data_IF_489393762839
#
_entry.id   IF_489393762839
#
_cell.length_a   1.000
_cell.length_b   1.000
_cell.length_c   1.000
_cell.angle_alpha   90.00
_cell.angle_beta   90.00
_cell.angle_gamma   90.00
#
_symmetry.space_group_name_H-M   'P 1'
#
loop_
_entity.id
_entity.type
_entity.pdbx_description
1 polymer ?
#
# COMPACT_ATOMS: atom_id res chain seq x y z
N UNK A 1 -18.54 -46.51 35.69
CA UNK A 1 -17.91 -46.16 35.07
C UNK A 1 -18.39 -45.18 33.79
N UNK A 2 -18.18 -43.88 34.57
CA UNK A 2 -18.45 -42.95 33.53
C UNK A 2 -17.18 -42.63 33.01
N UNK A 3 -17.16 -42.43 31.67
CA UNK A 3 -16.00 -41.75 31.00
C UNK A 3 -16.10 -40.12 30.95
N UNK A 4 -15.40 -39.00 31.34
CA UNK A 4 -14.87 -38.02 31.04
C UNK A 4 -15.11 -37.45 29.90
N UNK A 5 -15.48 -36.45 28.99
CA UNK A 5 -15.29 -35.90 27.33
C UNK A 5 -14.98 -34.28 28.42
N UNK A 6 -13.64 -34.04 29.10
CA UNK A 6 -13.15 -32.36 28.44
C UNK A 6 -11.42 -32.56 27.99
N UNK A 7 -11.37 -32.92 26.98
CA UNK A 7 -10.30 -32.25 26.35
C UNK A 7 -10.67 -31.02 25.84
N UNK A 8 -10.35 -29.94 26.12
CA UNK A 8 -10.55 -28.68 25.29
C UNK A 8 -9.45 -28.86 24.36
N UNK A 9 -9.90 -27.92 23.09
CA UNK A 9 -8.97 -27.88 22.12
C UNK A 9 -7.87 -26.97 22.15
N UNK A 10 -6.64 -27.26 21.85
CA UNK A 10 -5.46 -26.66 22.19
C UNK A 10 -5.34 -25.32 21.82
N UNK A 11 -5.33 -24.54 23.04
CA UNK A 11 -4.82 -23.15 22.46
C UNK A 11 -3.14 -23.00 21.94
N UNK A 12 -2.93 -22.98 20.89
CA UNK A 12 -1.71 -23.43 20.02
C UNK A 12 -0.85 -21.61 20.57
N UNK A 13 0.15 -21.99 21.55
CA UNK A 13 0.96 -20.53 22.13
C UNK A 13 1.43 -20.34 20.50
N UNK A 14 1.12 -18.93 20.11
CA UNK A 14 1.17 -17.92 19.37
C UNK A 14 3.26 -18.68 19.00
N UNK A 15 3.84 -19.15 17.93
CA UNK A 15 4.61 -19.11 17.58
C UNK A 15 5.77 -17.81 17.55
N UNK A 16 6.58 -18.17 18.46
CA UNK A 16 7.97 -16.87 18.89
C UNK A 16 8.84 -17.10 17.81
N UNK A 17 8.95 -17.69 16.64
CA UNK A 17 9.64 -18.28 16.25
C UNK A 17 10.02 -16.79 14.90
N UNK A 18 10.97 -15.83 15.23
CA UNK A 18 11.45 -14.92 14.14
C UNK A 18 11.91 -15.62 12.52
N UNK A 19 11.39 -14.46 11.89
CA UNK A 19 11.36 -14.55 10.17
C UNK A 19 12.96 -13.85 10.00
N UNK A 20 13.61 -14.89 9.17
CA UNK A 20 14.81 -14.39 8.64
C UNK A 20 14.68 -13.31 7.51
N UNK A 21 14.84 -11.99 7.73
CA UNK A 21 14.73 -10.93 6.40
C UNK A 21 15.74 -10.61 6.30
N UNK A 22 15.68 -10.01 4.71
CA UNK A 22 16.83 -9.30 3.70
C UNK A 22 15.79 -8.26 3.71
N UNK A 23 16.56 -6.73 3.65
CA UNK A 23 15.74 -5.57 2.66
C UNK A 23 16.73 -5.30 1.56
N UNK A 24 15.72 -5.40 0.46
CA UNK A 24 16.58 -4.93 -0.93
C UNK A 24 16.47 -3.59 -1.15
N UNK A 25 17.47 -2.45 -1.72
CA UNK A 25 17.01 -1.56 -2.06
C UNK A 25 17.16 -0.56 -0.60
N UNK A 26 18.30 0.35 -0.23
CA UNK A 26 19.27 1.12 0.60
C UNK A 26 18.83 2.48 0.59
N UNK A 27 17.69 3.01 -0.43
CA UNK A 27 17.45 4.14 -0.66
C UNK A 27 16.48 5.12 0.53
N UNK A 28 16.02 5.89 0.18
CA UNK A 28 15.32 7.19 1.12
C UNK A 28 14.04 6.06 1.84
N UNK A 29 13.40 5.36 1.66
CA UNK A 29 11.79 4.44 1.93
C UNK A 29 12.73 3.75 2.59
N UNK A 30 13.63 2.92 2.29
CA UNK A 30 14.50 1.55 3.12
C UNK A 30 14.37 2.14 4.40
N UNK A 31 15.40 3.82 4.65
CA UNK A 31 15.16 4.62 6.23
C UNK A 31 13.70 3.69 7.62
N UNK A 32 13.00 4.17 6.27
CA UNK A 32 11.62 3.94 7.24
C UNK A 32 11.26 2.61 7.49
N UNK A 33 11.14 1.38 6.84
CA UNK A 33 11.90 0.88 7.15
C UNK A 33 12.56 -0.34 7.59
N UNK A 34 13.92 0.05 7.49
CA UNK A 34 14.75 -0.31 8.92
C UNK A 34 14.46 0.08 10.35
N UNK A 35 14.04 1.19 10.55
CA UNK A 35 13.56 2.09 12.05
C UNK A 35 12.24 0.66 12.22
N UNK A 36 11.22 0.34 11.35
CA UNK A 36 10.07 0.42 11.33
C UNK A 36 10.60 -1.71 11.56
N UNK A 37 11.32 -2.04 10.92
CA UNK A 37 12.23 -3.95 11.17
C UNK A 37 12.75 -3.86 12.10
N UNK A 38 14.08 -2.50 12.61
CA UNK A 38 14.53 -2.81 13.76
C UNK A 38 13.91 -2.88 15.09
N UNK A 39 12.79 -2.90 15.45
CA UNK A 39 12.04 -2.32 16.49
C UNK A 39 10.43 -3.76 16.20
N UNK A 40 10.80 -4.71 15.23
CA UNK A 40 9.93 -5.75 15.23
C UNK A 40 10.77 -7.30 15.81
N UNK A 41 9.87 -7.52 17.04
CA UNK A 41 9.92 -8.89 17.53
C UNK A 41 10.00 -10.39 16.68
N UNK A 42 9.06 -9.79 16.03
CA UNK A 42 8.94 -11.25 14.48
C UNK A 42 10.06 -11.46 13.86
N UNK A 43 10.99 -10.35 13.51
CA UNK A 43 12.28 -10.03 12.93
C UNK A 43 13.06 -10.62 12.89
N UNK A 44 13.87 -11.34 12.67
CA UNK A 44 15.38 -11.82 12.43
C UNK A 44 16.33 -10.40 11.32
N UNK A 45 16.40 -9.30 11.29
CA UNK A 45 17.04 -8.56 10.31
C UNK A 45 18.33 -9.21 10.09
N UNK A 46 18.68 -9.75 8.87
CA UNK A 46 19.94 -10.52 8.66
C UNK A 46 20.90 -9.71 7.48
N UNK A 47 20.25 -9.37 6.63
CA UNK A 47 21.04 -8.39 5.22
C UNK A 47 20.38 -7.34 4.98
N UNK A 48 21.24 -6.64 4.27
CA UNK A 48 20.89 -5.67 3.55
C UNK A 48 21.67 -5.54 2.20
N UNK A 49 21.15 -5.37 1.05
CA UNK A 49 21.48 -5.45 -0.27
C UNK A 49 21.15 -4.02 -1.02
N UNK A 50 22.19 -3.76 -1.88
CA UNK A 50 21.92 -2.69 -2.73
C UNK A 50 22.62 -2.27 -4.01
N UNK A 51 22.60 -2.27 -5.18
CA UNK A 51 24.00 -2.23 -5.92
C UNK A 51 24.98 -1.19 -6.00
N UNK A 52 24.45 0.09 -4.99
CA UNK A 52 25.29 0.82 -4.07
C UNK A 52 25.83 0.25 -3.18
N UNK A 53 27.05 -0.72 -3.15
CA UNK A 53 26.79 -1.57 -1.42
C UNK A 53 27.93 -0.41 -0.36
N UNK A 54 27.65 0.96 -0.78
CA UNK A 54 28.47 1.69 0.31
C UNK A 54 26.80 2.34 1.09
N UNK A 55 25.79 2.31 0.37
CA UNK A 55 24.55 2.46 0.73
C UNK A 55 23.94 1.00 1.94
N UNK A 56 24.24 -0.07 1.50
CA UNK A 56 23.88 -1.22 2.25
C UNK A 56 25.03 -1.38 3.56
N UNK A 57 26.30 -0.76 3.03
CA UNK A 57 27.15 -1.26 4.16
C UNK A 57 26.84 0.06 5.30
N UNK A 58 26.55 1.18 4.96
CA UNK A 58 25.64 2.11 5.97
C UNK A 58 24.95 1.71 7.04
N UNK A 59 23.78 1.30 5.85
CA UNK A 59 22.21 0.57 6.59
C UNK A 59 22.40 -0.83 7.71
N UNK A 60 23.16 -1.33 7.06
CA UNK A 60 24.06 -2.47 7.95
C UNK A 60 24.54 -1.69 9.17
N UNK A 61 25.42 -1.48 9.12
CA UNK A 61 25.93 -0.79 10.07
C UNK A 61 25.99 -0.35 11.12
N UNK A 62 24.68 0.72 10.88
CA UNK A 62 23.57 1.32 11.51
C UNK A 62 22.30 0.71 11.89
N UNK A 63 22.26 -0.66 11.89
CA UNK A 63 21.35 -1.22 12.71
C UNK A 63 21.97 -2.75 12.42
N UNK A 64 23.15 -2.57 13.17
CA UNK A 64 24.00 -3.73 13.58
C UNK A 64 23.56 -5.46 12.52
N UNK A 65 23.10 -5.11 11.44
CA UNK A 65 22.82 -5.80 10.20
C UNK A 65 23.77 -6.65 9.94
N UNK A 66 24.15 -7.81 9.82
CA UNK A 66 25.24 -8.69 10.07
C UNK A 66 25.91 -9.07 8.29
N UNK A 67 25.28 -8.99 7.38
CA UNK A 67 25.86 -9.70 6.21
C UNK A 67 25.25 -7.88 4.94
N UNK A 68 26.06 -7.66 4.29
CA UNK A 68 25.53 -7.01 3.11
C UNK A 68 25.80 -7.76 2.03
N UNK A 69 24.94 -7.46 1.13
CA UNK A 69 25.22 -7.37 -0.64
C UNK A 69 24.93 -6.48 -1.44
N UNK A 70 25.64 -7.04 -2.61
CA UNK A 70 25.67 -5.68 -3.69
C UNK A 70 24.65 -6.29 -4.89
N UNK A 71 23.90 -7.68 -4.98
CA UNK A 71 23.13 -8.26 -5.70
C UNK A 71 21.74 -9.18 -5.08
N UNK A 72 20.69 -8.71 -5.39
CA UNK A 72 19.87 -9.56 -5.25
C UNK A 72 19.69 -11.23 -5.19
N UNK A 73 20.32 -11.45 -6.66
CA UNK A 73 20.49 -12.82 -6.64
C UNK A 73 21.64 -13.41 -5.90
N UNK A 74 22.73 -13.19 -5.29
CA UNK A 74 23.50 -13.39 -4.42
C UNK A 74 23.26 -13.81 -3.08
N UNK A 75 22.12 -12.77 -2.26
CA UNK A 75 21.47 -12.65 -1.48
C UNK A 75 20.25 -13.48 -1.73
N UNK A 76 19.23 -13.69 -2.87
CA UNK A 76 18.99 -15.29 -2.61
C UNK A 76 19.23 -16.70 -3.06
N UNK A 77 20.70 -16.55 -3.25
CA UNK A 77 21.18 -17.85 -3.53
C UNK A 77 22.02 -18.23 -1.95
N UNK A 78 21.79 -17.03 -1.25
CA UNK A 78 22.51 -17.76 -0.05
C UNK A 78 21.99 -18.43 1.37
N UNK A 79 20.74 -18.46 1.06
CA UNK A 79 19.81 -19.23 1.96
C UNK A 79 19.47 -18.94 3.38
N UNK A 80 20.28 -17.27 3.31
CA UNK A 80 20.09 -16.58 4.80
C UNK A 80 18.67 -16.20 5.00
N UNK A 81 17.77 -15.81 3.99
CA UNK A 81 16.67 -15.53 3.95
C UNK A 81 15.58 -15.81 3.71
N UNK A 82 14.51 -15.39 4.63
CA UNK A 82 12.63 -16.32 4.24
C UNK A 82 12.38 -15.47 3.76
N UNK A 83 12.03 -13.53 3.71
CA UNK A 83 11.38 -13.20 3.09
C UNK A 83 12.45 -11.90 2.94
N UNK A 84 12.26 -11.42 2.05
CA UNK A 84 13.01 -9.64 1.52
C UNK A 84 11.43 -8.59 1.85
N UNK A 85 12.00 -7.31 2.16
CA UNK A 85 11.18 -5.79 2.32
C UNK A 85 12.00 -5.41 0.99
N UNK A 86 11.08 -5.18 0.04
CA UNK A 86 11.61 -4.61 -1.81
C UNK A 86 11.46 -2.99 -1.30
N UNK A 87 12.42 -2.03 -1.30
CA UNK A 87 12.48 -0.92 -1.33
C UNK A 87 13.38 -0.37 -2.65
N UNK A 88 13.26 -0.97 -3.20
CA UNK A 88 13.76 -0.64 -5.06
C UNK A 88 12.77 0.49 -5.52
N UNK A 89 13.85 0.99 -7.06
CA UNK A 89 12.57 1.93 -7.81
C UNK A 89 11.51 1.33 -8.46
N UNK A 90 10.74 1.82 -8.66
CA UNK A 90 9.56 0.93 -9.33
C UNK A 90 9.56 0.33 -10.54
N UNK A 91 10.44 0.68 -11.48
CA UNK A 91 11.00 -0.46 -12.46
C UNK A 91 11.80 -1.57 -12.37
N UNK A 92 12.35 -1.81 -11.02
CA UNK A 92 12.81 -3.06 -10.57
C UNK A 92 12.07 -3.62 -9.91
N UNK A 93 10.94 -3.60 -8.97
CA UNK A 93 9.84 -4.40 -8.45
C UNK A 93 9.70 -6.18 -9.39
N UNK A 94 9.33 -5.68 -9.89
CA UNK A 94 9.24 -7.15 -11.02
C UNK A 94 10.53 -8.03 -10.82
N UNK A 95 11.64 -7.42 -11.72
CA UNK A 95 13.11 -8.43 -11.44
C UNK A 95 13.06 -9.31 -10.02
N UNK A 96 12.96 -8.07 -8.71
CA UNK A 96 13.35 -8.43 -7.33
C UNK A 96 12.76 -9.63 -7.17
N UNK A 97 10.94 -9.12 -7.04
CA UNK A 97 10.05 -10.27 -6.63
C UNK A 97 10.20 -11.24 -7.56
N UNK A 98 9.92 -11.68 -8.82
CA UNK A 98 9.98 -12.75 -9.47
C UNK A 98 11.55 -13.73 -8.98
N UNK A 99 12.15 -13.10 -8.96
CA UNK A 99 13.91 -13.66 -8.39
C UNK A 99 13.10 -14.13 -6.83
N UNK A 100 12.82 -13.02 -6.42
CA UNK A 100 12.52 -14.07 -4.69
C UNK A 100 11.81 -14.95 -4.77
N UNK A 101 10.85 -14.90 -5.48
CA UNK A 101 9.69 -15.89 -5.38
C UNK A 101 10.74 -17.08 -6.28
N UNK A 102 10.90 -17.60 -7.00
CA UNK A 102 11.58 -18.64 -7.75
C UNK A 102 12.92 -19.17 -6.93
N UNK A 103 13.13 -18.65 -6.16
CA UNK A 103 14.14 -18.90 -4.94
C UNK A 103 13.43 -19.38 -3.50
N UNK A 104 12.00 -19.20 -3.78
CA UNK A 104 11.18 -19.78 -2.52
C UNK A 104 11.12 -18.47 -1.27
N UNK A 105 11.68 -17.61 -1.97
CA UNK A 105 11.80 -16.34 -0.41
C UNK A 105 10.30 -15.42 -0.93
N UNK A 106 9.40 -15.42 0.53
CA UNK A 106 8.09 -14.32 0.32
C UNK A 106 8.74 -12.87 0.06
N UNK A 107 8.13 -12.08 -0.31
CA UNK A 107 8.28 -10.77 -0.39
C UNK A 107 7.35 -9.73 0.00
N UNK A 108 7.81 -8.54 0.54
CA UNK A 108 6.88 -7.41 0.82
C UNK A 108 7.23 -6.25 0.00
N UNK A 109 6.89 -5.91 -1.30
CA UNK A 109 7.56 -4.77 -2.10
C UNK A 109 6.77 -3.44 -2.11
N UNK A 110 7.32 -2.18 -1.95
CA UNK A 110 6.98 -1.07 -1.83
C UNK A 110 5.85 -0.87 -2.88
N UNK A 111 5.10 0.15 -3.04
CA UNK A 111 4.15 0.68 -3.79
C UNK A 111 4.54 1.38 -4.78
N UNK A 112 3.84 1.82 -6.08
CA UNK A 112 2.89 0.81 -6.76
C UNK A 112 3.48 -0.56 -6.47
N UNK A 113 2.66 -1.06 -6.92
CA UNK A 113 3.15 -2.90 -7.17
C UNK A 113 4.25 -3.07 -8.30
N UNK A 114 3.77 -2.32 -9.41
CA UNK A 114 4.25 -2.38 -10.51
C UNK A 114 4.04 -1.22 -11.64
N UNK A 115 4.45 -0.89 -13.37
CA UNK A 115 4.25 0.05 -13.52
C UNK A 115 3.47 -0.23 -14.70
N UNK A 116 2.94 -1.18 -14.88
CA UNK A 116 2.46 -1.91 -15.66
C UNK A 116 1.29 -3.52 -15.34
N UNK A 117 0.06 -3.30 -15.61
CA UNK A 117 -0.27 -4.78 -15.36
C UNK A 117 0.18 -6.14 -15.36
N UNK A 118 0.63 -6.33 -16.43
CA UNK A 118 1.85 -7.54 -17.19
C UNK A 118 2.56 -7.60 -16.42
N UNK A 119 3.70 -6.63 -15.92
CA UNK A 119 4.60 -6.69 -14.86
C UNK A 119 3.59 -7.10 -13.17
N UNK A 120 2.70 -6.79 -12.92
CA UNK A 120 1.97 -7.14 -11.21
C UNK A 120 1.34 -8.40 -11.98
N UNK A 121 1.27 -9.04 -12.70
CA UNK A 121 0.47 -10.18 -13.35
C UNK A 121 1.65 -11.09 -12.68
N UNK A 122 2.88 -10.90 -13.53
CA UNK A 122 4.11 -11.83 -13.44
C UNK A 122 4.61 -11.79 -11.97
N UNK A 123 4.36 -11.05 -11.26
CA UNK A 123 5.14 -11.21 -10.19
C UNK A 123 3.94 -12.02 -8.67
N UNK A 124 2.60 -11.73 -9.17
CA UNK A 124 1.69 -12.29 -8.47
C UNK A 124 1.49 -13.90 -9.03
N UNK A 125 2.03 -14.23 -10.31
CA UNK A 125 1.89 -15.74 -10.50
C UNK A 125 2.96 -16.42 -10.49
N UNK A 126 4.49 -15.57 -10.34
CA UNK A 126 5.63 -16.39 -9.80
C UNK A 126 5.62 -16.24 -8.16
N UNK A 127 4.76 -15.65 -7.29
CA UNK A 127 4.53 -16.17 -6.09
C UNK A 127 3.71 -17.08 -6.13
N UNK A 128 2.74 -16.88 -6.20
CA UNK A 128 1.23 -18.35 -6.92
C UNK A 128 2.19 -19.61 -6.94
N UNK A 129 3.39 -19.76 -7.78
CA UNK A 129 3.86 -20.59 -8.91
C UNK A 129 4.66 -21.52 -7.02
N UNK A 130 5.30 -20.67 -6.97
CA UNK A 130 6.59 -21.02 -6.01
C UNK A 130 5.58 -21.02 -4.27
N UNK A 131 4.64 -20.86 -4.25
CA UNK A 131 4.03 -21.02 -3.15
C UNK A 131 4.42 -19.88 -1.94
N UNK A 132 4.83 -19.19 -1.96
CA UNK A 132 5.37 -17.75 -1.65
C UNK A 132 4.38 -16.85 -1.45
N UNK A 133 4.61 -16.02 -0.37
CA UNK A 133 3.35 -14.89 0.18
C UNK A 133 4.41 -13.57 -0.58
N UNK A 134 3.49 -12.94 -1.17
CA UNK A 134 3.57 -12.11 -1.74
C UNK A 134 2.43 -11.15 -1.55
N UNK A 135 3.18 -9.62 -0.60
CA UNK A 135 2.41 -8.11 -0.12
C UNK A 135 2.82 -7.37 -0.92
N UNK A 136 1.99 -6.17 -1.10
CA UNK A 136 2.72 -4.84 -1.10
C UNK A 136 2.19 -4.00 -0.24
N UNK A 137 2.89 -2.56 -0.28
CA UNK A 137 3.04 -1.43 0.87
C UNK A 137 2.15 -1.03 0.56
N UNK A 138 0.88 -0.77 1.49
CA UNK A 138 -0.42 -0.15 1.72
C UNK A 138 -0.46 -0.05 3.23
N UNK A 139 0.27 0.78 3.46
CA UNK A 139 0.46 0.89 5.47
C UNK A 139 -0.37 1.53 5.80
N UNK A 140 -1.04 2.25 4.88
CA UNK A 140 -2.36 3.21 5.23
C UNK A 140 -3.84 2.63 5.84
N UNK A 141 -3.42 1.09 4.97
CA UNK A 141 -4.81 0.13 5.28
C UNK A 141 -5.09 -0.35 7.30
N UNK A 142 -3.33 0.12 7.71
CA UNK A 142 -3.48 -0.41 9.62
C UNK A 142 -3.68 1.10 10.38
N UNK A 143 -4.05 2.11 9.52
CA UNK A 143 -4.39 2.85 10.17
C UNK A 143 -6.44 2.70 10.90
N UNK A 144 -6.08 2.80 12.32
CA UNK A 144 -7.52 2.70 13.11
C UNK A 144 -8.58 3.75 12.58
N UNK A 145 -8.34 4.87 11.54
CA UNK A 145 -9.57 5.08 11.07
C UNK A 145 -9.84 4.67 9.81
N UNK A 146 -8.52 3.88 8.88
CA UNK A 146 -9.32 2.98 7.98
C UNK A 146 -9.97 1.91 8.37
N UNK A 147 -9.55 1.15 9.29
CA UNK A 147 -9.86 -0.14 10.07
C UNK A 147 -11.32 -0.13 10.62
N UNK A 148 -11.55 1.40 11.05
CA UNK A 148 -13.36 1.33 11.43
C UNK A 148 -14.05 1.51 10.26
N UNK A 149 -13.60 2.45 9.66
CA UNK A 149 -14.32 2.63 8.18
C UNK A 149 -14.88 1.11 7.22
N UNK A 150 -13.66 -0.12 7.02
CA UNK A 150 -13.75 -1.38 6.81
C UNK A 150 -14.72 -2.25 7.97
N UNK A 151 -14.33 -2.16 9.09
CA UNK A 151 -15.35 -3.04 10.05
C UNK A 151 -17.00 -2.56 9.60
N UNK A 152 -17.41 -1.24 10.14
CA UNK A 152 -18.16 -0.18 9.86
C UNK A 152 -19.13 -0.94 8.24
N UNK A 153 -18.15 -0.97 7.18
CA UNK A 153 -18.62 -1.72 5.81
C UNK A 153 -19.20 -3.24 5.96
N UNK A 154 -18.18 -4.07 6.43
CA UNK A 154 -18.41 -5.47 6.56
C UNK A 154 -19.38 -5.80 7.53
N UNK A 155 -19.96 -5.05 8.94
CA UNK A 155 -20.81 -4.92 9.50
C UNK A 155 -22.78 -4.54 9.45
N UNK A 156 -22.14 -3.94 7.83
CA UNK A 156 -23.37 -3.68 7.28
C UNK A 156 -23.97 -2.49 7.45
N UNK A 157 -23.48 -1.46 8.26
CA UNK A 157 -23.60 -0.59 9.47
C UNK A 157 -24.25 0.88 7.95
N UNK A 158 -23.94 0.82 6.96
CA UNK A 158 -23.95 1.87 5.87
C UNK A 158 -24.63 1.18 5.09
N UNK A 159 -25.48 0.05 5.21
CA UNK A 159 -26.09 -0.87 4.38
C UNK A 159 -25.58 -0.65 3.02
N UNK A 160 -26.35 -1.02 1.39
CA UNK A 160 -25.84 -0.87 0.44
C UNK A 160 -25.09 0.52 0.09
N UNK A 161 -23.84 0.45 -0.50
CA UNK A 161 -22.96 1.40 -0.94
C UNK A 161 -23.82 2.49 -1.89
N UNK A 162 -23.97 3.81 -1.77
CA UNK A 162 -24.39 4.79 -2.99
C UNK A 162 -23.68 5.33 -3.66
N UNK A 163 -22.44 6.16 -3.01
CA UNK A 163 -21.55 6.93 -3.59
C UNK A 163 -20.18 7.17 -2.73
N UNK A 164 -19.22 6.89 -2.97
CA UNK A 164 -17.88 7.15 -2.60
C UNK A 164 -16.94 8.58 -3.55
N UNK A 165 -16.06 8.97 -2.28
CA UNK A 165 -15.27 10.04 -3.05
C UNK A 165 -13.82 10.05 -2.50
N UNK A 166 -12.98 10.16 -3.47
CA UNK A 166 -11.59 10.00 -3.56
C UNK A 166 -10.88 11.26 -4.02
N UNK A 167 -10.02 12.27 -2.91
CA UNK A 167 -9.49 13.63 -3.04
C UNK A 167 -8.56 13.42 -2.57
N UNK A 168 -7.28 13.95 -3.08
CA UNK A 168 -5.77 14.19 -3.01
C UNK A 168 -5.40 15.52 -3.66
N UNK A 169 -5.22 15.80 -2.75
CA UNK A 169 -4.71 17.80 -3.36
C UNK A 169 -4.16 18.02 -2.25
N UNK A 170 -2.40 18.20 -3.08
CA UNK A 170 -1.34 18.59 -2.32
C UNK A 170 -0.70 19.14 -3.65
N UNK A 171 0.52 19.81 -2.95
CA UNK A 171 1.60 20.33 -3.59
C UNK A 171 2.93 20.10 -3.29
N UNK A 172 3.60 19.65 -5.09
CA UNK A 172 5.28 19.14 -5.45
C UNK A 172 5.73 20.08 -5.99
N UNK A 173 6.34 20.67 -5.38
CA UNK A 173 7.20 21.94 -6.28
C UNK A 173 8.44 21.01 -7.39
N UNK A 174 9.26 22.15 -7.93
CA UNK A 174 10.66 21.54 -8.60
C UNK A 174 11.37 20.64 -7.91
N UNK A 175 11.93 21.20 -6.42
CA UNK A 175 12.74 20.07 -5.30
C UNK A 175 12.20 19.31 -5.31
N UNK A 176 10.85 18.82 -5.47
CA UNK A 176 10.49 17.57 -4.68
C UNK A 176 10.56 16.58 -6.43
N UNK A 177 10.38 16.40 -7.55
CA UNK A 177 10.81 16.23 -8.79
C UNK A 177 12.06 16.21 -8.92
N UNK A 178 12.72 17.11 -9.22
CA UNK A 178 14.25 17.38 -9.01
C UNK A 178 15.22 16.35 -8.16
N UNK A 179 14.37 15.86 -7.32
CA UNK A 179 15.30 15.65 -6.05
C UNK A 179 15.93 13.88 -6.31
N UNK A 180 14.94 12.81 -7.23
CA UNK A 180 15.66 11.89 -8.02
C UNK A 180 14.83 11.80 -9.40
N UNK A 181 16.44 11.56 -10.02
CA UNK A 181 16.31 11.53 -11.37
C UNK A 181 15.15 10.61 -12.27
N UNK A 182 15.01 9.74 -11.74
CA UNK A 182 13.70 9.04 -12.21
C UNK A 182 12.21 9.57 -11.95
N UNK A 183 12.08 10.55 -11.05
CA UNK A 183 10.77 11.09 -10.54
C UNK A 183 10.25 12.00 -11.68
N UNK A 184 9.17 12.02 -12.12
CA UNK A 184 8.28 13.13 -13.21
C UNK A 184 8.30 12.38 -14.60
N UNK A 185 8.93 10.99 -14.56
CA UNK A 185 8.93 10.55 -15.83
C UNK A 185 8.21 9.19 -15.97
N UNK A 186 7.57 9.18 -17.35
CA UNK A 186 6.22 8.06 -17.55
C UNK A 186 7.46 6.76 -17.65
N UNK A 187 8.97 6.79 -18.42
CA UNK A 187 9.32 5.64 -18.45
C UNK A 187 9.95 4.83 -17.39
N UNK A 188 10.57 5.93 -16.07
CA UNK A 188 10.90 5.71 -15.05
C UNK A 188 10.02 5.49 -13.52
N UNK A 189 9.14 6.31 -13.92
CA UNK A 189 7.90 6.28 -12.55
C UNK A 189 6.57 5.72 -12.97
N UNK A 190 5.80 5.48 -14.24
CA UNK A 190 5.01 4.51 -14.62
C UNK A 190 3.69 5.71 -14.70
N UNK A 191 3.93 6.97 -14.12
CA UNK A 191 3.12 8.28 -14.18
C UNK A 191 3.33 8.82 -13.20
N UNK A 192 2.41 10.19 -12.55
CA UNK A 192 2.74 10.90 -11.92
C UNK A 192 2.04 11.15 -10.46
N UNK A 193 1.07 12.02 -10.47
CA UNK A 193 0.42 12.15 -8.82
C UNK A 193 -0.56 10.60 -8.73
N UNK A 194 -1.16 10.03 -9.70
CA UNK A 194 -1.87 8.56 -9.58
C UNK A 194 -0.57 7.59 -9.07
N UNK A 195 0.17 7.48 -9.71
CA UNK A 195 0.86 6.44 -9.62
C UNK A 195 1.40 6.64 -8.31
N UNK A 196 2.29 7.61 -7.87
CA UNK A 196 2.99 7.99 -6.44
C UNK A 196 1.97 8.49 -5.69
N UNK A 197 1.65 9.53 -5.20
CA UNK A 197 0.97 9.69 -4.03
C UNK A 197 -0.80 9.52 -4.04
N UNK A 198 -1.46 9.71 -5.07
CA UNK A 198 -2.83 9.27 -4.68
C UNK A 198 -3.24 7.75 -5.13
N UNK A 199 -2.70 7.16 -5.34
CA UNK A 199 -2.16 5.05 -5.09
C UNK A 199 -2.46 4.71 -3.72
N UNK A 200 -2.44 5.41 -2.56
CA UNK A 200 -2.87 4.98 -1.23
C UNK A 200 -3.93 5.38 -1.19
N UNK A 201 -4.58 6.29 -1.58
CA UNK A 201 -6.11 6.90 -1.92
C UNK A 201 -6.99 6.03 -2.89
N UNK A 202 -6.66 5.47 -3.82
CA UNK A 202 -7.36 4.84 -4.87
C UNK A 202 -7.40 3.42 -4.39
N UNK A 203 -6.21 2.81 -3.34
CA UNK A 203 -6.35 1.79 -2.60
C UNK A 203 -6.99 1.49 -1.37
N UNK A 204 -7.52 2.57 -0.90
CA UNK A 204 -8.21 2.81 0.48
C UNK A 204 -10.13 3.05 -0.10
N UNK A 205 -9.73 3.60 -1.22
CA UNK A 205 -11.22 3.48 -2.44
C UNK A 205 -11.86 2.36 -2.38
N UNK A 206 -10.65 1.45 -3.64
CA UNK A 206 -11.38 0.51 -3.92
C UNK A 206 -11.60 -0.62 -3.06
N UNK A 207 -10.76 -0.30 -1.70
CA UNK A 207 -10.99 -1.27 -0.82
C UNK A 207 -12.27 -1.67 -0.21
N UNK A 208 -12.77 0.26 0.20
CA UNK A 208 -13.98 0.59 1.00
C UNK A 208 -15.15 0.03 0.09
N UNK A 209 -15.31 0.55 -1.46
CA UNK A 209 -16.39 0.31 -1.94
C UNK A 209 -16.43 -0.54 -2.81
N UNK A 210 -15.36 -1.73 -3.16
CA UNK A 210 -15.71 -2.51 -3.65
C UNK A 210 -14.77 -2.76 -5.02
N UNK A 211 -14.89 -3.91 -6.33
CA UNK A 211 -14.70 -4.00 -7.24
C UNK A 211 -14.98 -2.77 -8.13
N UNK A 212 -13.88 -2.24 -8.71
CA UNK A 212 -14.34 -1.16 -10.11
C UNK A 212 -14.69 -1.70 -11.04
N UNK A 213 -16.02 -1.64 -12.25
CA UNK A 213 -15.98 -2.31 -13.34
C UNK A 213 -16.22 -1.58 -14.45
N UNK A 214 -16.58 -0.14 -14.40
CA UNK A 214 -15.83 1.03 -15.43
C UNK A 214 -15.23 2.05 -14.52
N UNK A 215 -14.38 2.54 -15.63
CA UNK A 215 -13.77 3.78 -15.62
C UNK A 215 -13.87 4.73 -16.73
N UNK A 216 -14.20 6.06 -16.09
CA UNK A 216 -14.01 7.40 -16.81
C UNK A 216 -13.05 8.34 -16.55
N UNK A 217 -12.40 8.95 -17.09
CA UNK A 217 -11.45 9.76 -16.59
C UNK A 217 -10.26 10.52 -17.37
N UNK A 218 -9.95 11.77 -16.79
CA UNK A 218 -9.22 12.75 -17.72
C UNK A 218 -8.16 12.84 -16.70
N UNK A 219 -6.71 13.10 -17.59
CA UNK A 219 -5.52 13.56 -16.64
C UNK A 219 -4.92 14.55 -17.61
N UNK A 220 -4.10 15.72 -17.27
CA UNK A 220 -3.28 16.78 -17.79
C UNK A 220 -2.17 16.97 -16.78
N UNK A 221 -1.23 17.00 -17.78
CA UNK A 221 0.04 18.34 -16.90
C UNK A 221 -0.37 19.84 -17.17
N UNK A 222 -1.08 20.36 -16.55
CA UNK A 222 -1.24 21.65 -15.77
C UNK A 222 -0.33 22.91 -15.50
N UNK A 223 0.65 22.75 -14.32
CA UNK A 223 1.26 23.42 -13.56
C UNK A 223 2.75 22.93 -13.95
N UNK A 224 2.80 21.11 -13.95
CA UNK A 224 4.54 20.75 -13.74
C UNK A 224 5.07 20.88 -15.33
N UNK A 225 4.51 21.08 -16.27
CA UNK A 225 4.92 20.55 -17.69
C UNK A 225 6.25 21.39 -17.79
N UNK A 226 6.78 22.19 -17.34
CA UNK A 226 8.31 22.55 -17.79
C UNK A 226 9.44 21.77 -17.33
N UNK A 227 9.53 20.69 -16.22
CA UNK A 227 9.91 19.99 -15.58
C UNK A 227 9.74 18.48 -15.38
N UNK A 228 8.47 18.16 -15.39
CA UNK A 228 7.91 16.84 -15.57
C UNK A 228 7.38 16.47 -16.88
N UNK A 229 6.98 14.87 -17.40
CA UNK A 229 6.29 14.89 -18.48
C UNK A 229 5.03 13.69 -18.32
N UNK A 230 4.97 13.46 -17.08
CA UNK A 230 3.91 12.70 -16.36
C UNK A 230 2.71 13.69 -15.87
N UNK A 231 1.60 13.12 -15.43
CA UNK A 231 0.20 13.98 -14.92
C UNK A 231 0.72 14.87 -13.25
N UNK A 232 0.31 16.27 -13.41
CA UNK A 232 0.08 17.06 -12.02
C UNK A 232 -1.42 16.65 -11.83
N UNK A 233 -2.33 16.57 -12.62
CA UNK A 233 -3.98 16.20 -12.31
C UNK A 233 -5.02 15.28 -13.11
N UNK A 234 -5.68 14.74 -12.43
CA UNK A 234 -6.15 14.28 -12.53
C UNK A 234 -7.85 14.11 -11.96
N UNK A 235 -8.91 13.62 -13.06
CA UNK A 235 -10.22 13.47 -12.65
C UNK A 235 -10.82 12.15 -13.55
N UNK A 236 -11.36 11.55 -12.32
CA UNK A 236 -12.40 10.10 -12.61
C UNK A 236 -13.77 10.13 -11.83
N UNK A 237 -14.83 9.35 -12.61
CA UNK A 237 -15.55 8.64 -12.61
C UNK A 237 -15.83 7.31 -12.41
N UNK A 238 -15.97 6.82 -11.41
CA UNK A 238 -15.88 5.02 -11.18
C UNK A 238 -17.46 4.58 -11.00
N UNK A 239 -17.47 3.49 -11.56
CA UNK A 239 -18.82 2.47 -11.67
C UNK A 239 -18.38 1.37 -10.99
N UNK A 240 -19.01 0.88 -9.67
CA UNK A 240 -18.83 -0.28 -8.61
C UNK A 240 -19.63 -1.44 -8.98
N UNK A 241 -19.22 -2.59 -8.57
CA UNK A 241 -19.88 -4.27 -9.41
C UNK A 241 -21.26 -3.84 -8.43
N UNK A 242 -21.26 -3.51 -7.23
CA UNK A 242 -21.97 -3.41 -6.41
C UNK A 242 -23.54 -1.94 -6.88
N UNK A 243 -22.73 -1.51 -8.65
CA UNK A 243 -23.90 -0.09 -8.62
C UNK A 243 -23.62 0.69 -7.98
N UNK A 244 -22.62 0.62 -7.23
CA UNK A 244 -22.35 2.64 -6.47
C UNK A 244 -21.57 3.11 -7.62
N UNK A 245 -21.68 4.09 -7.34
CA UNK A 245 -20.98 5.30 -8.02
C UNK A 245 -19.51 5.93 -7.10
N UNK A 246 -18.24 6.39 -7.69
CA UNK A 246 -17.71 6.72 -7.10
C UNK A 246 -16.78 7.87 -8.07
N UNK A 247 -16.60 8.99 -7.41
CA UNK A 247 -15.64 10.39 -8.21
C UNK A 247 -13.96 10.27 -7.70
N UNK A 248 -13.14 10.72 -8.23
CA UNK A 248 -11.54 10.36 -7.97
C UNK A 248 -11.10 11.95 -8.70
N UNK A 249 -10.82 12.44 -7.75
CA UNK A 249 -10.20 13.57 -8.00
C UNK A 249 -8.51 14.10 -7.40
N UNK A 250 -7.32 14.32 -8.09
CA UNK A 250 -6.05 13.70 -7.59
C UNK A 250 -5.29 15.09 -8.38
N UNK A 251 -4.58 16.33 -7.73
CA UNK A 251 -3.84 16.74 -8.37
C UNK A 251 -2.68 17.77 -7.04
N UNK A 252 -1.00 17.82 -7.70
CA UNK A 252 -0.29 18.13 -7.01
C UNK A 252 0.35 19.44 -7.26
N UNK A 253 -0.80 19.93 -7.80
CA UNK A 253 -0.66 21.60 -7.88
C UNK A 253 -1.83 22.65 -6.93
N UNK A 254 -2.17 22.17 -5.96
CA UNK A 254 -2.86 22.89 -4.72
C UNK A 254 -2.37 23.21 -3.65
N UNK A 255 -1.95 24.59 -3.95
CA UNK A 255 -1.18 25.29 -2.70
C UNK A 255 -2.08 26.58 -2.14
N UNK A 256 -2.63 26.22 -0.78
CA UNK A 256 -1.93 25.69 0.26
C UNK A 256 -2.64 23.95 0.23
N UNK A 257 -1.55 23.19 0.32
CA UNK A 257 -2.54 21.60 -0.18
C UNK A 257 -3.76 21.12 0.92
N UNK A 258 -4.94 20.25 0.61
CA UNK A 258 -6.08 20.58 1.27
C UNK A 258 -5.92 18.78 1.87
N UNK A 259 -5.14 17.75 1.39
CA UNK A 259 -4.55 16.85 2.29
C UNK A 259 -5.35 15.75 1.34
N UNK A 260 -5.30 14.26 1.93
CA UNK A 260 -6.22 12.84 1.10
C UNK A 260 -7.06 12.69 1.67
N UNK A 261 -8.36 12.57 1.26
CA UNK A 261 -9.77 11.83 1.67
C UNK A 261 -9.97 11.29 0.73
N UNK A 262 -10.87 9.73 1.74
CA UNK A 262 -11.66 9.12 1.26
C UNK A 262 -12.90 9.16 2.01
N UNK A 263 -14.37 9.46 1.47
CA UNK A 263 -15.55 9.14 1.89
C UNK A 263 -16.60 8.31 1.46
N UNK A 264 -17.52 7.83 2.32
CA UNK A 264 -18.10 6.46 1.47
C UNK A 264 -19.49 6.95 2.13
N UNK A 265 -20.53 7.02 1.27
CA UNK A 265 -22.06 6.54 1.89
C UNK A 265 -22.76 5.47 1.22
N UNK A 266 -24.23 5.46 2.52
CA UNK A 266 -24.87 4.46 2.00
C UNK A 266 -26.24 4.44 2.16
N UNK A 267 -27.12 3.54 1.88
CA UNK A 267 -28.36 3.67 1.58
C UNK A 267 -29.10 3.87 3.12
N UNK A 268 -28.39 3.31 4.14
CA UNK A 268 -29.12 3.73 5.43
C UNK A 268 -28.74 5.02 5.81
N UNK A 269 -28.62 6.65 4.83
CA UNK A 269 -28.39 7.56 5.79
C UNK A 269 -26.81 7.85 6.45
N UNK A 270 -25.77 7.02 6.15
CA UNK A 270 -24.97 7.10 6.85
C UNK A 270 -23.91 7.38 5.53
N UNK A 271 -22.85 8.30 6.76
CA UNK A 271 -21.68 8.59 5.72
C UNK A 271 -19.92 8.43 6.64
N UNK A 272 -19.37 7.78 6.36
CA UNK A 272 -18.03 7.60 6.60
C UNK A 272 -16.67 8.09 6.03
N UNK A 273 -16.01 8.98 6.96
CA UNK A 273 -14.86 9.12 5.62
C UNK A 273 -13.51 8.92 6.47
N UNK A 274 -12.56 9.15 5.90
CA UNK A 274 -11.08 9.31 6.57
C UNK A 274 -10.19 10.60 6.01
N UNK A 275 -9.96 11.55 6.49
CA UNK A 275 -8.91 12.64 5.86
C UNK A 275 -7.62 12.17 6.52
N UNK A 276 -6.68 12.68 6.00
CA UNK A 276 -5.14 13.09 6.07
C UNK A 276 -4.76 14.29 5.62
N UNK A 277 -4.89 15.11 6.98
CA UNK A 277 -4.55 16.86 6.51
C UNK A 277 -3.63 17.01 6.02
N UNK A 278 -2.24 16.68 6.18
CA UNK A 278 -0.86 16.34 5.91
C UNK A 278 -0.31 15.22 5.41
N UNK A 279 0.39 15.15 4.53
CA UNK A 279 0.99 13.97 3.88
C UNK A 279 1.64 13.17 5.22
N UNK A 280 2.02 12.27 5.85
CA UNK A 280 2.55 11.65 6.66
C UNK A 280 1.50 11.68 7.72
N UNK A 281 0.99 12.54 8.45
CA UNK A 281 -0.02 12.75 9.46
C UNK A 281 -0.99 11.29 9.06
N UNK A 282 -1.55 10.60 11.03
CA UNK A 282 -2.42 10.28 10.67
C UNK A 282 -3.85 10.65 10.35
N UNK A 283 -4.58 9.63 9.69
CA UNK A 283 -5.42 10.26 9.11
C UNK A 283 -6.91 9.68 10.14
N UNK A 284 -7.70 10.49 9.90
CA UNK A 284 -9.10 11.07 11.09
C UNK A 284 -10.22 10.67 10.33
N UNK A 285 -10.98 9.60 11.35
CA UNK A 285 -12.13 9.86 10.96
C UNK A 285 -13.18 11.17 10.83
N UNK A 286 -13.24 12.11 9.86
CA UNK A 286 -13.49 13.84 9.52
C UNK A 286 -15.04 13.73 10.07
N UNK A 287 -15.69 12.98 9.39
CA UNK A 287 -17.27 12.43 8.87
C UNK A 287 -17.41 10.86 9.61
N UNK A 288 -18.86 10.76 10.20
CA UNK A 288 -18.96 9.53 10.95
C UNK A 288 -20.14 9.67 11.34
N UNK A 289 -21.66 9.41 10.52
CA UNK A 289 -22.93 9.84 10.78
C UNK A 289 -23.51 8.44 10.63
N UNK A 290 -23.20 7.36 11.51
CA UNK A 290 -23.62 6.06 11.36
C UNK A 290 -24.81 6.13 12.95
N UNK A 291 -25.92 5.81 12.24
CA UNK A 291 -26.93 6.41 13.57
C UNK A 291 -26.62 5.20 14.88
N UNK A 292 -26.49 6.16 16.09
CA UNK A 292 -26.23 5.71 17.39
C UNK A 292 -24.91 5.54 17.44
N UNK A 293 -23.97 6.08 16.59
CA UNK A 293 -22.34 6.23 16.66
C UNK A 293 -21.55 7.26 16.56
N UNK A 294 -22.92 8.58 16.26
CA UNK A 294 -21.98 9.73 15.70
C UNK A 294 -21.07 10.32 17.09
N UNK A 295 -21.33 9.98 18.27
CA UNK A 295 -20.57 10.93 19.00
C UNK A 295 -19.03 9.98 18.98
N UNK A 296 -19.04 8.47 18.72
CA UNK A 296 -17.88 8.23 18.87
C UNK A 296 -16.53 8.46 17.75
N UNK A 297 -16.73 9.43 17.24
CA UNK A 297 -16.06 10.87 16.12
C UNK A 297 -15.49 11.63 17.31
N UNK A 298 -16.18 12.20 18.22
CA UNK A 298 -15.06 12.85 19.10
C UNK A 298 -14.47 12.17 20.24
N UNK A 299 -14.56 11.32 20.61
CA UNK A 299 -13.76 10.01 21.12
C UNK A 299 -12.34 10.19 20.30
N UNK A 300 -12.41 9.79 19.54
CA UNK A 300 -11.52 9.00 18.50
C UNK A 300 -10.65 10.32 18.31
N UNK A 301 -11.42 11.68 18.53
CA UNK A 301 -10.31 12.78 17.53
C UNK A 301 -9.39 12.95 19.37
N UNK A 302 -9.95 12.29 20.08
CA UNK A 302 -9.36 12.43 21.61
C UNK A 302 -8.20 11.27 22.12
N UNK A 303 -8.75 9.91 21.49
CA UNK A 303 -7.86 9.03 21.25
C UNK A 303 -6.16 9.11 21.03
N UNK A 304 -5.38 9.04 21.92
CA UNK A 304 -3.66 8.57 22.08
C UNK A 304 -3.20 7.81 21.67
N UNK A 305 -3.72 7.11 20.35
CA UNK A 305 -3.33 5.55 20.14
C UNK A 305 -1.89 5.28 20.22
N UNK A 306 -0.88 5.99 20.50
CA UNK A 306 0.34 6.01 20.10
C UNK A 306 1.17 6.44 19.14
N UNK A 307 0.57 6.33 18.05
CA UNK A 307 1.14 6.42 16.70
C UNK A 307 1.74 7.64 16.06
N UNK A 308 3.09 8.10 15.62
CA UNK A 308 4.02 9.45 15.93
C UNK A 308 4.35 9.51 14.58
N UNK A 309 4.10 8.84 13.69
CA UNK A 309 4.37 9.09 12.20
C UNK A 309 4.74 7.74 11.41
N UNK A 310 5.41 7.76 10.18
CA UNK A 310 5.53 6.60 9.14
C UNK A 310 6.26 5.63 9.61
N UNK A 311 7.30 5.71 9.96
CA UNK A 311 7.81 4.09 11.05
C UNK A 311 6.88 3.48 11.17
N UNK A 312 5.94 4.05 12.75
CA UNK A 312 4.88 2.83 13.15
C UNK A 312 3.89 2.22 11.91
N UNK A 313 3.59 2.94 11.31
CA UNK A 313 2.49 3.15 10.09
C UNK A 313 3.07 1.75 9.17
N UNK A 314 4.11 1.74 8.82
CA UNK A 314 5.29 0.43 8.29
C UNK A 314 5.15 -0.61 9.46
N UNK A 315 5.36 -0.45 10.16
CA UNK A 315 5.61 -1.21 11.19
C UNK A 315 4.80 -2.10 11.61
N UNK A 316 3.18 -2.02 11.06
CA UNK A 316 1.76 -3.02 11.55
C UNK A 316 1.94 -3.69 10.53
N UNK A 317 1.95 -3.05 9.28
CA UNK A 317 1.61 -4.02 8.12
C UNK A 317 3.04 -5.29 7.91
N UNK A 318 4.52 -4.60 8.59
CA UNK A 318 5.72 -5.73 8.04
C UNK A 318 5.38 -6.37 9.34
N UNK A 319 4.52 -6.20 10.48
CA UNK A 319 4.31 -6.87 11.50
C UNK A 319 3.46 -8.66 10.98
N UNK A 320 2.57 -7.47 9.98
CA UNK A 320 1.54 -8.53 9.64
C UNK A 320 1.97 -9.48 8.55
N UNK A 321 2.36 -9.08 7.73
CA UNK A 321 3.34 -9.75 6.52
C UNK A 321 4.52 -10.59 7.18
N UNK A 322 4.82 -10.28 8.33
CA UNK A 322 6.11 -11.39 8.82
C UNK A 322 5.57 -12.34 9.59
N UNK A 323 3.99 -12.04 10.45
CA UNK A 323 3.13 -12.99 11.09
C UNK A 323 2.38 -14.02 9.71
N UNK A 324 2.24 -13.62 8.66
CA UNK A 324 1.49 -14.42 7.57
C UNK A 324 2.22 -15.17 7.00
N UNK A 325 4.18 -15.10 6.64
CA UNK A 325 4.91 -16.11 6.45
C UNK A 325 4.69 -16.69 7.38
N UNK A 326 5.55 -16.74 8.98
CA UNK A 326 5.36 -17.42 10.19
C UNK A 326 4.23 -18.20 10.05
N UNK A 327 2.80 -18.16 9.85
CA UNK A 327 1.88 -18.96 10.15
C UNK A 327 1.11 -19.20 9.22
N UNK A 328 1.88 -19.32 7.77
CA UNK A 328 1.77 -19.41 6.29
C UNK A 328 0.03 -19.01 6.06
N UNK A 329 -0.45 -18.05 6.23
CA UNK A 329 -1.51 -17.78 6.14
C UNK A 329 -1.71 -16.45 4.73
N UNK A 330 -2.02 -15.95 4.09
CA UNK A 330 -1.90 -14.45 3.25
C UNK A 330 -1.93 -13.75 4.18
N UNK A 331 -1.34 -12.33 3.56
CA UNK A 331 -1.07 -11.18 4.12
C UNK A 331 -1.96 -10.11 4.05
N UNK A 332 -2.80 -9.50 4.91
CA UNK A 332 -3.81 -8.32 5.00
C UNK A 332 -3.90 -8.01 3.18
N UNK A 333 -2.68 -7.14 2.86
CA UNK A 333 -2.44 -6.64 1.20
C UNK A 333 -1.66 -7.36 0.40
N UNK A 334 -2.16 -8.55 -0.53
CA UNK A 334 -1.52 -9.32 -1.23
C UNK A 334 -1.39 -8.48 -2.54
N UNK A 335 -0.61 -8.74 -3.23
CA UNK A 335 -0.21 -8.38 -4.71
C UNK A 335 -1.61 -8.67 -5.70
N UNK A 336 -2.23 -9.68 -5.23
CA UNK A 336 -3.86 -9.09 -6.06
C UNK A 336 -4.36 -8.32 -5.47
N UNK A 337 -4.57 -7.90 -4.24
CA UNK A 337 -4.81 -6.97 -4.05
C UNK A 337 -4.75 -5.50 -4.32
N UNK A 338 -3.39 -5.22 -3.99
CA UNK A 338 -2.98 -3.72 -4.98
C UNK A 338 -2.57 -4.09 -6.47
N UNK A 339 -2.68 -5.14 -7.53
CA UNK A 339 -3.39 -4.87 -8.59
C UNK A 339 -4.57 -3.94 -8.78
N UNK A 340 -5.45 -4.38 -8.21
CA UNK A 340 -6.88 -3.42 -8.60
C UNK A 340 -6.75 -2.29 -8.26
N UNK A 341 -5.38 -1.70 -7.41
CA UNK A 341 -5.53 -0.11 -7.21
C UNK A 341 -4.73 0.29 -8.41
N UNK A 342 -3.98 -0.26 -8.89
CA UNK A 342 -2.79 0.04 -10.30
C UNK A 342 -3.82 -0.22 -11.54
N UNK A 343 -4.65 -1.08 -11.40
CA UNK A 343 -5.96 -1.27 -12.54
C UNK A 343 -7.02 0.00 -13.07
N UNK A 344 -7.07 0.64 -11.76
CA UNK A 344 -8.41 1.99 -11.35
C UNK A 344 -7.01 2.83 -12.07
N UNK A 345 -5.86 3.10 -12.23
CA UNK A 345 -4.88 4.03 -12.37
C UNK A 345 -4.69 3.81 -13.63
N UNK A 346 -4.12 2.87 -14.21
CA UNK A 346 -4.42 2.84 -16.10
C UNK A 346 -5.04 2.50 -16.72
N UNK A 347 -6.66 2.15 -16.30
CA UNK A 347 -7.77 2.41 -16.44
C UNK A 347 -8.45 3.73 -16.48
N UNK A 348 -7.62 5.05 -16.03
CA UNK A 348 -8.10 6.61 -16.02
C UNK A 348 -6.80 7.07 -17.41
N UNK A 349 -5.73 6.53 -17.32
CA UNK A 349 -4.57 6.85 -18.52
C UNK A 349 -5.26 6.34 -19.32
N UNK A 350 -5.65 4.76 -19.86
CA UNK A 350 -6.69 4.64 -20.97
C UNK A 350 -8.04 5.08 -21.56
N UNK A 351 -8.64 5.67 -20.70
CA UNK A 351 -9.68 6.34 -20.73
C UNK A 351 -9.54 7.62 -21.06
N UNK A 352 -8.46 8.07 -20.55
CA UNK A 352 -7.72 9.95 -20.76
C UNK A 352 -7.53 10.11 -22.34
N UNK A 353 -6.88 8.71 -22.62
CA UNK A 353 -6.21 8.11 -24.41
C UNK A 353 -7.26 8.18 -25.27
N UNK A 354 -8.19 7.77 -24.76
CA UNK A 354 -9.39 7.13 -26.34
C UNK A 354 -10.86 8.05 -26.16
N UNK A 355 -10.83 8.94 -25.15
CA UNK A 355 -12.00 9.72 -24.77
C UNK A 355 -13.43 8.63 -24.31
N UNK A 356 -13.05 7.59 -23.86
CA UNK A 356 -14.22 6.38 -23.88
C UNK A 356 -14.16 5.96 -22.05
N UNK A 357 -15.17 5.55 -21.77
CA UNK A 357 -14.97 4.60 -20.78
C UNK A 357 -14.25 3.18 -20.89
N UNK A 358 -13.79 2.62 -19.76
CA UNK A 358 -12.98 1.29 -19.81
C UNK A 358 -13.81 0.65 -18.66
N UNK A 359 -13.93 -0.64 -19.52
CA UNK A 359 -14.63 -1.59 -18.74
C UNK A 359 -13.72 -2.34 -17.52
N UNK A 360 -13.61 -3.08 -16.38
CA UNK A 360 -12.17 -3.60 -16.02
C UNK A 360 -12.94 -4.83 -16.06
N UNK A 361 -12.19 -6.17 -15.68
CA UNK A 361 -10.83 -6.21 -15.52
C UNK A 361 -10.00 -5.36 -16.98
N UNK A 362 -9.00 -5.10 -17.17
CA UNK A 362 -8.08 -5.02 -18.17
C UNK A 362 -7.38 -6.37 -18.22
#
# INVERSE_FOLDING_TARGET
MTSDPSESPDQTTPSTRKVRVGLVGCGKIAATHALALSSLAEADWVACCDRDVARATEMAAKYDVPQVFGDAAELFASGLVEAVLVCTPHPAHEAVVVAAANAGIHALCEKPVATTLGEADRMIDAADNAGTKFGVVFQRRFWPAAQRIRTAIDAGKLGNLTLGECTVRLWRGPEYFGADPWRGKWASEGGGILMNQAVHSIDHFQWFMGRAVEVYGKYATLRHGDYIDVEDTAVATIVFENGALGVLQASSTFQPAFGFRVAVHGDKGAAVSMWERNEGELGVNDVWSIPGEESLRETWLQEDDGIRGFPQFHQAQIRDFLRAVRDDREPAVTGKEARKSLEIILAIYESSRTGLPVSLPL
#
